data_IF_831173588373
#
_entry.id   IF_831173588373
#
_cell.length_a   1.000
_cell.length_b   1.000
_cell.length_c   1.000
_cell.angle_alpha   90.00
_cell.angle_beta   90.00
_cell.angle_gamma   90.00
#
_symmetry.space_group_name_H-M   'P 1'
#
loop_
_entity.id
_entity.type
_entity.pdbx_description
1 polymer ?
#
# COMPACT_ATOMS: atom_id res chain seq x y z
N UNK A 1 -24.42 0.26 2.39
CA UNK A 1 -24.09 1.20 3.79
C UNK A 1 -23.40 -0.10 4.80
N UNK A 2 -22.56 0.55 5.07
CA UNK A 2 -21.72 -0.27 6.24
C UNK A 2 -22.07 0.95 7.63
N UNK A 3 -22.79 0.25 8.54
CA UNK A 3 -23.41 0.64 9.89
C UNK A 3 -22.37 0.18 10.77
N UNK A 4 -23.32 0.62 11.93
CA UNK A 4 -22.76 0.09 13.66
C UNK A 4 -21.75 -0.85 13.72
N UNK A 5 -22.84 -2.28 13.41
CA UNK A 5 -22.28 -3.45 13.09
C UNK A 5 -21.19 -3.70 13.08
N UNK A 6 -20.50 -3.21 11.80
CA UNK A 6 -19.66 -3.61 11.18
C UNK A 6 -18.39 -2.67 11.91
N UNK A 7 -18.69 -1.28 12.00
CA UNK A 7 -17.51 -0.27 13.04
C UNK A 7 -17.66 -1.24 14.46
N UNK A 8 -18.24 -2.17 15.12
CA UNK A 8 -18.06 -3.13 15.92
C UNK A 8 -17.13 -4.09 16.01
N UNK A 9 -17.29 -4.72 14.97
CA UNK A 9 -16.86 -5.89 14.41
C UNK A 9 -15.53 -5.79 14.21
N UNK A 10 -15.36 -5.03 13.40
CA UNK A 10 -13.85 -4.21 12.63
C UNK A 10 -12.86 -3.80 14.17
N UNK A 11 -13.70 -3.15 15.01
CA UNK A 11 -13.00 -2.68 16.52
C UNK A 11 -12.24 -3.30 17.66
N UNK A 12 -13.12 -4.85 17.30
CA UNK A 12 -13.11 -5.93 18.22
C UNK A 12 -12.19 -6.59 17.22
N UNK A 13 -11.93 -6.82 16.21
CA UNK A 13 -11.05 -7.84 15.51
C UNK A 13 -9.63 -7.18 15.71
N UNK A 14 -9.61 -5.47 15.70
CA UNK A 14 -8.64 -4.83 15.65
C UNK A 14 -8.19 -5.11 17.24
N UNK A 15 -8.45 -5.16 17.85
CA UNK A 15 -8.56 -5.60 19.50
C UNK A 15 -7.79 -6.90 19.70
N UNK A 16 -7.62 -8.10 18.80
CA UNK A 16 -7.47 -9.24 18.87
C UNK A 16 -8.80 -10.05 19.63
N UNK A 17 -9.94 -9.42 19.80
CA UNK A 17 -10.62 -10.02 20.50
C UNK A 17 -11.77 -11.00 20.03
N UNK A 18 -11.70 -12.28 20.39
CA UNK A 18 -13.13 -13.04 20.12
C UNK A 18 -14.30 -12.50 20.39
N UNK A 19 -15.64 -13.27 19.81
CA UNK A 19 -16.79 -12.76 20.67
C UNK A 19 -16.61 -13.37 21.85
N UNK A 20 -16.54 -14.44 22.10
CA UNK A 20 -16.12 -14.82 24.15
C UNK A 20 -15.44 -13.56 24.65
N UNK A 21 -14.17 -13.82 23.92
CA UNK A 21 -13.37 -12.32 24.96
C UNK A 21 -13.71 -10.89 25.27
N UNK A 22 -14.69 -10.48 23.74
CA UNK A 22 -15.14 -9.24 23.71
C UNK A 22 -16.85 -9.49 24.74
N UNK A 23 -17.41 -10.05 25.21
CA UNK A 23 -18.12 -10.75 25.84
C UNK A 23 -17.64 -10.66 27.48
N UNK A 24 -16.86 -11.27 27.73
CA UNK A 24 -16.24 -11.08 28.84
C UNK A 24 -15.96 -9.58 29.19
N UNK A 25 -15.00 -8.83 28.45
CA UNK A 25 -14.57 -7.47 28.71
C UNK A 25 -15.87 -6.46 28.60
N UNK A 26 -17.01 -6.79 28.00
CA UNK A 26 -18.72 -5.62 28.12
C UNK A 26 -19.69 -6.58 29.08
N UNK A 27 -19.34 -7.42 29.44
CA UNK A 27 -20.09 -7.84 30.54
C UNK A 27 -20.90 -8.77 29.88
N UNK A 28 -21.08 -9.09 28.35
CA UNK A 28 -22.23 -9.65 27.21
C UNK A 28 -21.75 -10.89 27.19
N UNK A 29 -22.86 -12.09 26.77
CA UNK A 29 -22.52 -13.14 26.07
C UNK A 29 -22.59 -12.79 24.34
N UNK A 30 -21.21 -13.95 23.62
CA UNK A 30 -20.91 -13.95 22.83
C UNK A 30 -22.07 -13.76 21.59
N UNK A 31 -23.18 -14.07 22.39
CA UNK A 31 -24.19 -14.18 21.39
C UNK A 31 -24.67 -13.00 20.96
N UNK A 32 -24.75 -12.30 22.01
CA UNK A 32 -25.46 -10.64 22.06
C UNK A 32 -24.09 -9.57 21.45
N UNK A 33 -23.10 -9.69 21.32
CA UNK A 33 -22.22 -9.20 20.82
C UNK A 33 -22.52 -9.64 19.46
N UNK A 34 -22.33 -10.60 19.11
CA UNK A 34 -22.44 -11.05 17.44
C UNK A 34 -24.12 -10.41 16.78
N UNK A 35 -25.22 -10.60 17.87
CA UNK A 35 -26.41 -9.58 17.50
C UNK A 35 -26.15 -8.39 17.10
N UNK A 36 -25.32 -7.41 18.04
CA UNK A 36 -24.76 -6.13 17.50
C UNK A 36 -23.59 -5.81 16.26
N UNK A 37 -23.42 -7.08 16.07
CA UNK A 37 -22.29 -6.71 15.26
C UNK A 37 -23.09 -6.97 13.95
N UNK A 38 -24.08 -7.78 13.53
CA UNK A 38 -25.01 -7.96 12.81
C UNK A 38 -25.69 -7.40 12.31
N UNK A 39 -26.12 -6.09 13.19
CA UNK A 39 -27.41 -5.08 13.55
C UNK A 39 -28.36 -5.94 14.17
N UNK A 40 -28.72 -6.91 13.97
CA UNK A 40 -30.04 -7.64 14.55
C UNK A 40 -30.72 -7.25 15.60
N UNK A 41 -29.87 -6.22 16.83
CA UNK A 41 -30.13 -5.17 17.82
C UNK A 41 -29.32 -3.84 17.74
N UNK A 42 -29.84 -2.82 17.65
CA UNK A 42 -29.02 -1.43 17.49
C UNK A 42 -28.77 -1.14 18.99
N UNK A 43 -27.63 -0.85 19.36
CA UNK A 43 -27.16 -0.50 20.37
C UNK A 43 -27.33 1.01 20.95
N UNK A 44 -28.16 1.18 22.27
CA UNK A 44 -28.14 2.08 22.75
C UNK A 44 -26.91 3.49 22.77
N UNK A 45 -27.08 4.56 23.30
CA UNK A 45 -25.97 5.57 23.67
C UNK A 45 -25.20 5.04 24.56
N UNK A 46 -25.61 4.34 25.76
CA UNK A 46 -24.73 3.62 26.63
C UNK A 46 -23.87 2.59 25.84
N UNK A 47 -24.56 1.85 25.63
CA UNK A 47 -23.96 0.60 24.90
C UNK A 47 -22.92 0.94 23.96
N UNK A 48 -23.01 2.33 23.23
CA UNK A 48 -21.90 2.45 22.19
C UNK A 48 -20.74 3.24 23.14
N UNK A 49 -21.40 3.78 24.06
CA UNK A 49 -20.11 4.19 24.95
C UNK A 49 -18.81 3.39 25.74
N UNK A 50 -20.02 2.18 25.93
CA UNK A 50 -19.21 0.75 26.55
C UNK A 50 -18.28 0.18 26.10
N UNK A 51 -18.79 0.03 24.03
CA UNK A 51 -18.15 -0.46 23.57
C UNK A 51 -16.89 0.51 23.35
N UNK A 52 -16.83 1.61 22.37
CA UNK A 52 -16.22 2.87 22.61
C UNK A 52 -14.86 2.56 23.63
N UNK A 53 -15.14 2.52 25.12
CA UNK A 53 -14.57 2.45 26.22
C UNK A 53 -13.72 0.41 25.53
N UNK A 54 -14.60 -0.65 25.93
CA UNK A 54 -13.69 -1.55 25.36
C UNK A 54 -13.44 -1.71 24.36
N UNK A 55 -12.84 -1.16 23.55
CA UNK A 55 -12.10 -1.16 22.07
C UNK A 55 -11.17 0.09 21.99
N UNK A 56 -11.21 1.25 23.17
CA UNK A 56 -10.23 2.09 22.98
C UNK A 56 -9.94 3.02 22.04
N UNK A 57 -11.38 3.27 21.34
CA UNK A 57 -11.66 4.13 20.51
C UNK A 57 -13.01 5.21 20.83
N UNK A 58 -13.22 6.49 19.92
CA UNK A 58 -14.52 7.47 20.59
C UNK A 58 -15.65 6.87 20.00
N UNK A 59 -16.60 7.23 20.62
CA UNK A 59 -18.18 6.98 20.41
C UNK A 59 -18.37 7.52 18.77
N UNK A 60 -17.96 8.41 18.61
CA UNK A 60 -17.93 9.02 16.77
C UNK A 60 -17.52 7.56 16.14
N UNK A 61 -16.17 6.98 15.84
CA UNK A 61 -15.79 6.28 14.99
C UNK A 61 -16.75 4.74 15.22
N UNK A 62 -17.53 4.44 16.14
CA UNK A 62 -18.52 3.56 15.77
C UNK A 62 -19.92 3.77 15.43
N UNK A 63 -20.42 5.39 15.20
CA UNK A 63 -21.27 5.38 14.90
C UNK A 63 -21.21 5.83 13.67
N UNK A 64 -19.91 6.18 12.49
CA UNK A 64 -19.95 6.75 11.75
C UNK A 64 -20.78 5.45 10.72
N UNK A 65 -21.26 5.97 9.57
CA UNK A 65 -22.25 5.58 8.55
C UNK A 65 -20.97 5.83 7.24
N UNK A 66 -20.62 4.63 6.81
CA UNK A 66 -20.26 4.77 5.00
C UNK A 66 -21.15 4.30 4.22
N UNK A 67 -20.71 4.93 2.82
CA UNK A 67 -21.65 4.28 1.51
C UNK A 67 -20.09 4.13 0.43
N UNK A 68 -19.77 2.76 1.21
CA UNK A 68 -18.66 2.13 0.70
C UNK A 68 -18.62 2.36 -0.81
N UNK A 69 -17.45 2.69 -1.77
CA UNK A 69 -17.66 2.31 -3.10
C UNK A 69 -17.67 0.98 -4.01
N UNK A 70 -17.79 0.41 -4.51
CA UNK A 70 -17.89 -1.22 -4.80
C UNK A 70 -16.28 -1.41 -4.81
N UNK A 71 -15.44 -1.97 -4.20
CA UNK A 71 -14.17 -2.50 -4.50
C UNK A 71 -14.10 -3.76 -4.59
N UNK A 72 -13.06 -4.13 -5.68
CA UNK A 72 -12.89 -5.81 -6.28
C UNK A 72 -12.39 -6.65 -5.29
N UNK A 73 -12.37 -6.70 -4.43
CA UNK A 73 -10.83 -8.10 -3.23
C UNK A 73 -10.73 -9.30 -4.01
N UNK A 74 -11.01 -9.61 -5.20
CA UNK A 74 -11.16 -10.81 -5.47
C UNK A 74 -9.69 -10.89 -5.85
N UNK A 75 -8.63 -10.35 -5.88
CA UNK A 75 -7.19 -10.21 -6.28
C UNK A 75 -6.72 -10.81 -4.79
N UNK A 76 -7.00 -10.56 -4.00
CA UNK A 76 -6.64 -10.89 -2.55
C UNK A 76 -6.79 -12.29 -2.04
N UNK A 77 -7.93 -12.69 -2.81
CA UNK A 77 -8.49 -14.36 -2.42
C UNK A 77 -7.37 -15.54 -3.00
N UNK A 78 -6.08 -14.82 -4.14
CA UNK A 78 -5.21 -15.22 -4.60
C UNK A 78 -4.10 -15.61 -3.47
N UNK A 79 -3.91 -15.16 -2.89
CA UNK A 79 -2.70 -15.05 -1.99
C UNK A 79 -3.00 -16.10 -0.27
N UNK A 80 -2.62 -17.69 -0.25
CA UNK A 80 -2.23 -18.25 0.52
C UNK A 80 -3.07 -18.19 2.22
N UNK A 81 -2.20 -16.81 2.52
CA UNK A 81 -2.15 -16.42 3.72
C UNK A 81 -3.44 -15.91 4.64
N UNK A 82 -3.63 -14.94 3.74
CA UNK A 82 -5.05 -14.08 3.71
C UNK A 82 -6.52 -14.47 3.47
N UNK A 83 -6.83 -15.03 5.22
CA UNK A 83 -8.15 -15.95 5.19
C UNK A 83 -8.78 -16.06 6.27
N UNK A 84 -9.96 -16.04 6.28
CA UNK A 84 -11.17 -15.99 7.47
C UNK A 84 -11.09 -14.66 7.75
N UNK A 85 -10.88 -14.70 9.64
CA UNK A 85 -11.04 -13.32 10.05
C UNK A 85 -10.37 -11.71 9.30
N UNK A 86 -8.24 -12.54 9.20
CA UNK A 86 -7.60 -11.62 8.70
C UNK A 86 -8.14 -10.82 7.42
N UNK A 87 -8.91 -11.66 6.63
CA UNK A 87 -9.14 -11.30 5.37
C UNK A 87 -10.14 -10.44 5.60
N UNK A 88 -11.28 -10.66 5.96
CA UNK A 88 -11.77 -9.52 6.51
C UNK A 88 -11.38 -8.20 7.47
N UNK A 89 -10.83 -8.45 8.18
CA UNK A 89 -10.52 -7.38 9.14
C UNK A 89 -9.71 -6.36 7.99
N UNK A 90 -8.65 -7.27 7.02
CA UNK A 90 -8.11 -6.04 6.01
C UNK A 90 -9.15 -5.21 5.13
N UNK A 91 -9.87 -6.27 4.55
CA UNK A 91 -10.92 -5.72 3.80
C UNK A 91 -11.91 -4.70 4.43
N UNK A 92 -12.08 -4.68 5.65
CA UNK A 92 -13.01 -3.56 6.22
C UNK A 92 -11.81 -2.31 6.70
N UNK A 93 -10.99 -2.59 6.85
CA UNK A 93 -9.69 -1.67 7.06
C UNK A 93 -9.60 -0.90 5.60
N UNK A 94 -9.39 -1.44 4.72
CA UNK A 94 -9.06 -0.90 3.17
C UNK A 94 -10.24 0.30 2.63
N UNK A 95 -11.25 -0.44 3.33
CA UNK A 95 -12.88 -0.04 3.21
C UNK A 95 -12.84 1.75 3.47
N UNK A 96 -12.47 1.61 4.97
CA UNK A 96 -12.72 2.55 5.69
C UNK A 96 -11.51 3.44 5.02
N UNK A 97 -10.24 3.29 4.94
CA UNK A 97 -9.20 4.43 4.47
C UNK A 97 -9.21 4.82 3.37
N UNK A 98 -10.24 4.04 2.65
CA UNK A 98 -10.45 4.48 0.94
C UNK A 98 -11.59 5.50 1.32
N UNK A 99 -13.35 5.18 1.95
CA UNK A 99 -13.86 6.01 2.22
C UNK A 99 -13.45 7.36 2.76
N UNK A 100 -12.61 7.47 3.63
CA UNK A 100 -11.91 8.88 4.33
C UNK A 100 -11.35 9.58 3.22
N UNK A 101 -10.51 9.19 2.42
CA UNK A 101 -9.66 9.87 1.63
C UNK A 101 -10.53 9.80 0.35
N UNK A 102 -11.51 9.35 -0.47
CA UNK A 102 -12.52 9.71 -0.83
C UNK A 102 -13.34 11.37 -0.13
N UNK A 103 -13.80 11.02 1.12
CA UNK A 103 -14.75 11.98 2.12
C UNK A 103 -13.59 13.35 1.53
N UNK A 104 -12.29 13.12 1.95
CA UNK A 104 -11.39 14.13 1.86
C UNK A 104 -11.07 14.88 0.48
N UNK A 105 -11.22 14.15 -0.62
CA UNK A 105 -10.84 14.80 -2.10
C UNK A 105 -11.94 15.53 -2.35
N UNK A 106 -13.50 14.79 -2.39
CA UNK A 106 -14.11 15.60 -2.53
C UNK A 106 -14.82 16.84 -1.32
N UNK A 107 -14.70 17.02 -0.38
CA UNK A 107 -14.63 18.45 0.51
C UNK A 107 -13.45 18.97 -0.44
N UNK A 108 -12.48 18.78 -0.79
CA UNK A 108 -10.93 20.10 -1.53
C UNK A 108 -11.93 20.23 -2.37
N UNK A 109 -12.75 19.34 -3.65
CA UNK A 109 -13.29 19.52 -4.90
C UNK A 109 -12.26 19.38 -6.17
N UNK A 110 -11.21 18.79 -5.85
CA UNK A 110 -10.13 19.30 -6.98
C UNK A 110 -10.74 18.30 -8.02
N UNK A 111 -10.25 18.59 -9.00
CA UNK A 111 -10.84 17.82 -10.26
C UNK A 111 -9.27 17.08 -10.61
N UNK A 112 -9.48 16.32 -10.08
CA UNK A 112 -8.60 14.42 -10.25
C UNK A 112 -9.14 13.99 -11.09
N UNK A 113 -8.74 14.14 -12.25
CA UNK A 113 -8.08 13.56 -13.79
C UNK A 113 -7.16 12.60 -13.42
N UNK A 114 -7.19 11.57 -13.25
CA UNK A 114 -6.01 10.18 -13.11
C UNK A 114 -5.83 10.32 -14.99
N UNK A 115 -4.38 9.82 -15.12
CA UNK A 115 -3.76 9.94 -16.35
C UNK A 115 -2.81 8.77 -16.55
N UNK A 116 -4.07 8.01 -15.98
CA UNK A 116 -3.38 6.55 -16.24
C UNK A 116 -4.18 6.38 -17.33
N UNK A 117 -2.95 5.60 -18.29
CA UNK A 117 -3.37 5.01 -19.49
C UNK A 117 -3.14 3.35 -19.35
N UNK A 118 -4.19 2.96 -19.95
CA UNK A 118 -4.07 0.87 -20.01
C UNK A 118 -3.41 0.72 -21.34
N UNK A 119 -2.11 0.04 -21.24
CA UNK A 119 -1.55 -0.50 -22.41
C UNK A 119 -1.97 -2.25 -22.46
N UNK A 120 -2.39 -2.19 -24.21
CA UNK A 120 -2.26 -4.18 -23.77
C UNK A 120 -1.04 -4.82 -24.18
N UNK A 121 -1.22 -5.82 -23.68
CA UNK A 121 -0.05 -6.91 -23.30
C UNK A 121 -0.11 -8.19 -23.79
N UNK A 122 0.52 -9.04 -24.60
CA UNK A 122 0.55 -9.90 -25.16
C UNK A 122 1.59 -10.52 -24.66
N UNK A 123 2.84 -10.42 -24.36
CA UNK A 123 3.96 -10.89 -23.74
C UNK A 123 4.49 -10.35 -22.92
N UNK A 124 5.79 -10.96 -22.11
CA UNK A 124 6.87 -10.60 -21.44
C UNK A 124 7.33 -9.33 -21.87
N UNK A 125 7.32 -9.35 -22.82
CA UNK A 125 8.16 -8.04 -23.46
C UNK A 125 7.55 -6.63 -23.60
N UNK A 126 6.35 -6.80 -23.70
CA UNK A 126 5.57 -5.94 -23.82
C UNK A 126 5.26 -4.97 -22.17
N UNK A 127 5.76 -5.79 -21.21
CA UNK A 127 5.50 -5.24 -19.86
C UNK A 127 7.01 -4.40 -19.50
N UNK A 128 7.80 -4.51 -20.54
CA UNK A 128 9.43 -4.23 -20.32
C UNK A 128 9.36 -2.65 -21.27
N UNK A 129 8.45 -2.86 -22.64
CA UNK A 129 8.22 -1.96 -23.36
C UNK A 129 7.29 -0.55 -22.86
N UNK A 130 5.89 -1.28 -22.29
CA UNK A 130 5.36 -0.02 -20.85
C UNK A 130 6.00 0.06 -19.97
N UNK A 131 7.06 -0.18 -19.51
CA UNK A 131 8.12 0.50 -18.44
C UNK A 131 8.51 1.36 -18.96
N UNK A 132 8.90 1.44 -20.09
CA UNK A 132 9.72 2.33 -20.77
C UNK A 132 9.13 3.78 -21.31
N UNK A 133 7.61 2.97 -21.71
CA UNK A 133 6.75 4.13 -22.20
C UNK A 133 6.13 4.57 -21.19
N UNK A 134 5.94 4.21 -19.76
CA UNK A 134 5.85 5.05 -18.57
C UNK A 134 6.50 5.91 -18.13
N UNK A 135 7.68 5.76 -18.44
CA UNK A 135 9.31 6.61 -17.85
C UNK A 135 8.98 7.46 -18.35
N UNK A 136 8.80 7.48 -19.95
CA UNK A 136 8.79 8.79 -20.84
C UNK A 136 7.36 9.80 -20.38
N UNK A 137 6.37 8.87 -19.92
CA UNK A 137 5.07 9.54 -19.54
C UNK A 137 5.34 10.35 -17.98
N UNK A 138 6.56 9.74 -17.29
CA UNK A 138 6.83 11.10 -16.40
C UNK A 138 8.18 11.90 -16.38
N UNK A 139 8.56 11.91 -17.74
CA UNK A 139 9.73 12.77 -17.70
C UNK A 139 10.88 11.95 -17.61
N UNK A 140 11.06 10.90 -16.41
CA UNK A 140 12.53 10.53 -16.36
C UNK A 140 12.90 9.59 -17.33
N UNK A 141 13.84 9.83 -17.50
CA UNK A 141 14.77 9.24 -18.68
C UNK A 141 15.23 7.59 -18.64
N UNK A 142 15.77 6.92 -19.68
CA UNK A 142 16.09 5.11 -18.94
C UNK A 142 17.39 5.41 -18.28
N UNK A 143 18.19 6.35 -17.89
CA UNK A 143 19.67 6.11 -17.41
C UNK A 143 19.58 6.51 -15.81
N UNK A 144 18.13 7.21 -15.37
CA UNK A 144 18.07 8.30 -14.91
C UNK A 144 17.10 7.16 -13.16
N UNK A 145 17.87 7.11 -12.04
CA UNK A 145 16.98 6.17 -11.04
C UNK A 145 15.54 7.45 -10.77
N UNK A 146 14.52 6.55 -10.41
CA UNK A 146 13.57 6.96 -10.37
C UNK A 146 13.61 7.65 -8.47
N UNK A 147 13.56 8.48 -8.04
CA UNK A 147 14.25 9.17 -6.86
C UNK A 147 13.09 9.28 -6.11
N UNK A 148 11.59 9.05 -6.33
CA UNK A 148 10.32 9.37 -5.00
C UNK A 148 9.18 8.81 -6.09
N UNK A 149 9.32 7.78 -5.65
CA UNK A 149 8.19 6.95 -6.78
C UNK A 149 6.56 7.21 -6.22
N UNK A 150 6.66 6.94 -4.55
CA UNK A 150 5.03 8.03 -4.11
C UNK A 150 4.87 9.28 -4.99
N UNK A 151 5.51 9.94 -4.53
CA UNK A 151 5.75 11.60 -4.81
C UNK A 151 5.01 11.70 -6.30
N UNK A 152 5.98 10.74 -7.60
CA UNK A 152 5.45 10.95 -8.80
C UNK A 152 4.48 10.36 -9.23
N UNK A 153 3.81 9.53 -8.36
CA UNK A 153 2.67 8.48 -8.37
C UNK A 153 1.23 9.48 -8.02
N UNK A 154 1.71 10.30 -7.06
CA UNK A 154 0.39 11.38 -6.37
C UNK A 154 0.44 12.26 -7.45
N UNK A 155 1.23 12.63 -8.28
CA UNK A 155 1.22 13.83 -8.69
C UNK A 155 0.66 13.94 -10.44
N UNK A 156 0.63 12.18 -10.51
CA UNK A 156 -0.09 12.29 -11.64
C UNK A 156 -1.50 11.66 -11.44
N UNK A 157 -2.10 11.49 -10.21
CA UNK A 157 -3.61 11.36 -9.93
C UNK A 157 -3.82 10.22 -9.41
N UNK A 158 -2.27 9.39 -8.62
CA UNK A 158 -2.60 7.66 -7.91
C UNK A 158 -2.98 8.23 -6.94
N UNK A 159 -3.87 7.92 -5.87
CA UNK A 159 -3.72 7.54 -4.58
C UNK A 159 -2.91 6.42 -3.96
N UNK A 160 -1.88 7.01 -2.82
CA UNK A 160 -1.38 5.49 -2.41
C UNK A 160 -1.49 5.59 -1.13
N UNK A 161 -2.06 4.73 -0.19
CA UNK A 161 -2.56 4.34 0.91
C UNK A 161 -2.36 3.40 1.38
N UNK A 162 -0.83 3.94 2.68
CA UNK A 162 0.19 3.18 3.71
C UNK A 162 -0.92 3.08 5.04
N UNK A 163 -1.24 1.71 4.72
CA UNK A 163 -2.23 1.45 6.29
C UNK A 163 -1.30 1.18 7.22
N UNK A 164 -1.99 1.89 8.19
CA UNK A 164 -1.69 1.68 9.52
C UNK A 164 -1.88 0.51 9.63
N UNK A 165 -0.30 -0.47 10.47
CA UNK A 165 -0.94 -1.43 11.44
C UNK A 165 -0.02 -1.22 12.45
N UNK A 166 -0.78 -1.48 13.53
CA UNK A 166 -0.12 -2.05 15.11
C UNK A 166 -0.15 -3.43 15.45
N UNK A 167 0.88 -3.61 15.64
CA UNK A 167 1.29 -5.55 16.11
C UNK A 167 0.98 -6.81 15.06
N UNK A 168 1.64 -6.17 13.61
CA UNK A 168 2.08 -7.04 12.35
C UNK A 168 0.49 -7.96 12.27
N UNK A 169 -0.48 -7.37 12.08
CA UNK A 169 -1.34 -7.88 11.83
C UNK A 169 -1.37 -8.38 9.73
N UNK A 170 -1.05 -7.12 9.44
CA UNK A 170 -0.90 -7.08 7.92
C UNK A 170 0.09 -8.06 7.19
N UNK A 171 0.65 -8.47 8.29
CA UNK A 171 2.52 -9.22 7.49
C UNK A 171 2.10 -9.75 6.29
N UNK A 172 1.19 -10.38 5.96
CA UNK A 172 0.96 -11.32 4.55
C UNK A 172 0.41 -10.17 3.69
N UNK A 173 -0.01 -9.34 3.99
CA UNK A 173 -0.11 -8.38 2.77
C UNK A 173 1.13 -7.59 2.24
N UNK A 174 1.43 -7.66 1.02
CA UNK A 174 1.94 -6.58 0.45
C UNK A 174 1.75 -5.12 0.09
N UNK A 175 0.82 -5.36 -1.01
CA UNK A 175 0.16 -4.32 -1.61
C UNK A 175 -1.39 -4.78 -2.63
N UNK A 176 -2.25 -3.58 -3.05
CA UNK A 176 -3.61 -3.77 -3.55
C UNK A 176 -3.55 -2.42 -4.03
N UNK A 177 -4.04 -3.16 -5.72
CA UNK A 177 -4.79 -1.92 -6.43
C UNK A 177 -6.01 -2.12 -7.09
N UNK A 178 -6.76 -0.81 -7.22
CA UNK A 178 -7.84 -1.15 -7.29
C UNK A 178 -8.03 0.45 -8.48
N UNK A 179 -8.85 0.72 -9.27
CA UNK A 179 -9.86 1.73 -9.64
C UNK A 179 -11.39 1.54 -9.02
N UNK A 180 -11.25 3.35 -8.12
CA UNK A 180 -12.61 2.69 -7.35
C UNK A 180 -12.81 4.33 -8.03
N UNK A 181 -14.36 4.61 -8.36
CA UNK A 181 -14.81 5.91 -8.75
C UNK A 181 -13.85 6.47 -9.69
N UNK A 182 -13.19 5.72 -10.64
CA UNK A 182 -12.23 6.51 -11.78
C UNK A 182 -10.57 6.85 -11.30
N UNK A 183 -10.98 6.81 -10.20
CA UNK A 183 -9.64 6.75 -9.11
C UNK A 183 -8.60 5.75 -9.09
N UNK A 184 -7.26 5.54 -9.44
CA UNK A 184 -6.36 4.76 -9.23
C UNK A 184 -6.13 4.76 -7.91
N UNK A 185 -6.10 3.80 -6.93
CA UNK A 185 -5.58 3.16 -5.58
C UNK A 185 -4.29 2.37 -5.68
N UNK A 186 -3.53 2.70 -4.90
CA UNK A 186 -2.32 1.72 -4.48
C UNK A 186 -2.69 2.13 -2.79
N UNK A 187 -3.02 0.53 -2.50
CA UNK A 187 -2.92 0.30 -0.67
C UNK A 187 -1.70 -0.41 -0.59
N UNK A 188 -0.64 0.05 0.18
CA UNK A 188 0.25 -1.23 0.93
C UNK A 188 0.63 -0.93 2.00
N UNK A 189 1.27 -2.10 2.82
CA UNK A 189 1.31 -1.90 4.29
C UNK A 189 2.27 -0.76 4.51
N UNK A 190 2.15 -0.35 6.02
CA UNK A 190 3.05 0.92 6.18
C UNK A 190 4.11 -0.03 7.03
N UNK A 191 4.36 -1.01 7.78
CA UNK A 191 5.66 -1.62 8.15
C UNK A 191 6.62 -2.10 7.16
N UNK A 192 6.92 -1.89 5.90
CA UNK A 192 7.44 -1.83 5.07
C UNK A 192 8.67 -1.86 5.55
N UNK A 193 9.95 -1.77 6.50
CA UNK A 193 10.97 -1.66 6.97
C UNK A 193 12.12 -1.13 6.31
N UNK A 194 12.12 -1.64 4.74
CA UNK A 194 12.95 -1.66 3.59
C UNK A 194 12.18 -0.70 2.47
N UNK A 195 12.90 0.45 2.28
CA UNK A 195 12.05 1.37 1.03
C UNK A 195 12.30 0.18 -0.02
N UNK A 196 13.12 -0.29 -0.34
CA UNK A 196 13.35 -0.89 -1.78
C UNK A 196 12.20 -2.03 -2.12
N UNK A 197 11.76 -2.97 -0.90
CA UNK A 197 10.61 -3.65 -1.34
C UNK A 197 9.51 -2.68 -1.40
N UNK A 198 9.31 -1.67 -0.77
CA UNK A 198 8.33 -0.72 -0.55
C UNK A 198 7.81 -0.20 -1.91
N UNK A 199 8.95 0.37 -3.07
CA UNK A 199 9.28 0.69 -4.14
C UNK A 199 8.82 -0.58 -5.08
N UNK A 200 9.42 -1.43 -4.70
CA UNK A 200 9.33 -2.60 -5.57
C UNK A 200 7.63 -2.73 -5.55
N UNK A 201 6.89 -3.15 -4.48
CA UNK A 201 5.60 -3.64 -4.24
C UNK A 201 4.56 -2.27 -4.97
N UNK A 202 5.21 -0.98 -4.81
CA UNK A 202 4.08 -0.07 -5.64
C UNK A 202 4.43 -0.24 -6.89
N UNK A 203 5.28 -0.02 -7.66
CA UNK A 203 5.45 -0.11 -8.97
C UNK A 203 5.00 -1.83 -9.76
N UNK A 204 4.74 -2.75 -8.85
CA UNK A 204 4.04 -3.75 -8.80
C UNK A 204 2.74 -3.45 -9.21
N UNK A 205 1.77 -2.97 -7.77
CA UNK A 205 0.74 -2.51 -7.99
C UNK A 205 0.51 -1.58 -9.12
N UNK A 206 1.29 -0.75 -9.13
CA UNK A 206 0.92 -0.30 -10.37
C UNK A 206 1.40 -0.71 -11.99
N UNK A 207 1.48 -1.85 -12.14
CA UNK A 207 1.64 -2.95 -13.10
C UNK A 207 0.40 -3.29 -13.20
N UNK A 208 -0.30 -4.09 -12.52
CA UNK A 208 -1.94 -4.11 -12.28
C UNK A 208 -2.82 -3.48 -12.60
N UNK A 209 -3.01 -2.01 -12.37
CA UNK A 209 -3.49 -0.68 -13.11
C UNK A 209 -3.30 -0.06 -14.72
N UNK A 210 -1.88 -0.73 -14.88
CA UNK A 210 -1.57 0.09 -16.34
C UNK A 210 -1.88 -1.48 -17.39
N UNK A 211 -1.31 -2.35 -16.83
CA UNK A 211 -1.42 -3.54 -17.36
C UNK A 211 -2.60 -4.35 -17.98
N UNK A 212 -2.67 -3.94 -19.31
CA UNK A 212 -4.16 -4.96 -19.81
C UNK A 212 -4.00 -6.35 -20.49
N UNK A 213 -3.96 -7.40 -19.77
CA UNK A 213 -3.62 -8.48 -19.96
C UNK A 213 -4.60 -9.34 -20.29
N UNK A 214 -5.12 -9.60 -21.61
CA UNK A 214 -6.65 -10.49 -22.03
C UNK A 214 -6.28 -11.98 -21.90
N UNK A 215 -4.91 -12.56 -22.51
CA UNK A 215 -4.89 -14.17 -22.09
C UNK A 215 -4.29 -14.43 -20.89
N UNK A 216 -5.59 -15.37 -20.56
CA UNK A 216 -5.47 -15.68 -19.36
C UNK A 216 -4.36 -17.01 -18.73
N UNK A 217 -3.64 -17.35 -20.08
CA UNK A 217 -2.30 -18.13 -19.63
C UNK A 217 -1.16 -17.30 -19.99
N UNK A 218 -1.52 -16.30 -19.77
CA UNK A 218 -0.62 -14.43 -19.60
C UNK A 218 -0.37 -14.62 -17.96
N UNK A 219 0.78 -15.23 -17.20
CA UNK A 219 0.82 -14.97 -15.23
C UNK A 219 0.94 -13.52 -15.10
N UNK A 220 -0.20 -12.93 -14.50
CA UNK A 220 -0.19 -11.44 -14.57
C UNK A 220 0.59 -10.68 -13.69
N UNK A 221 1.33 -11.84 -12.78
CA UNK A 221 2.06 -11.44 -11.63
C UNK A 221 3.55 -11.41 -12.10
N UNK A 222 3.96 -12.43 -12.50
CA UNK A 222 4.90 -12.31 -13.54
C UNK A 222 5.46 -10.91 -14.44
N UNK A 223 4.51 -10.38 -15.45
CA UNK A 223 3.90 -9.37 -16.15
C UNK A 223 4.43 -7.82 -15.38
N UNK A 224 3.39 -7.91 -14.04
CA UNK A 224 3.87 -6.74 -13.28
C UNK A 224 5.28 -6.81 -12.32
N UNK A 225 5.71 -8.03 -12.33
CA UNK A 225 6.99 -8.22 -12.07
C UNK A 225 7.85 -7.43 -12.85
N UNK A 226 7.65 -7.86 -14.19
CA UNK A 226 8.83 -7.58 -15.05
C UNK A 226 8.99 -6.05 -15.43
N UNK A 227 7.17 -5.40 -15.26
CA UNK A 227 6.67 -4.23 -15.28
C UNK A 227 7.90 -3.66 -14.75
N UNK A 228 7.46 -3.71 -13.10
CA UNK A 228 8.50 -3.21 -12.05
C UNK A 228 9.63 -2.75 -12.38
N UNK A 229 10.28 -4.19 -12.22
CA UNK A 229 11.62 -4.26 -12.80
C UNK A 229 12.64 -3.32 -13.87
N UNK A 230 11.46 -3.38 -15.11
CA UNK A 230 11.99 -2.29 -16.27
C UNK A 230 12.12 -1.03 -15.29
N UNK A 231 10.58 -0.36 -15.01
CA UNK A 231 10.45 0.99 -14.39
C UNK A 231 11.56 1.60 -13.38
N UNK A 232 11.96 0.39 -12.14
CA UNK A 232 13.17 0.97 -11.52
C UNK A 232 14.21 0.70 -11.94
N UNK A 233 14.62 -0.79 -13.03
CA UNK A 233 15.86 -0.66 -13.32
C UNK A 233 16.08 -0.83 -14.97
N UNK A 234 15.58 0.46 -15.84
CA UNK A 234 15.64 0.29 -16.89
C UNK A 234 16.72 -0.28 -17.77
N UNK A 235 16.95 -1.18 -19.17
CA UNK A 235 18.08 -2.06 -19.33
C UNK A 235 19.14 -1.05 -19.49
N UNK A 236 18.81 0.49 -20.42
CA UNK A 236 19.86 0.55 -20.43
C UNK A 236 20.64 1.50 -19.51
N UNK A 237 19.99 1.28 -18.29
CA UNK A 237 20.75 1.68 -16.93
C UNK A 237 21.61 0.72 -16.48
N UNK A 238 21.20 -0.10 -16.34
CA UNK A 238 21.70 -1.77 -16.32
C UNK A 238 22.70 -2.23 -16.69
N UNK A 239 22.36 -1.81 -18.30
CA UNK A 239 23.57 -2.20 -19.28
C UNK A 239 25.36 -1.01 -19.11
N UNK A 240 24.63 0.14 -19.12
CA UNK A 240 25.26 0.95 -18.39
C UNK A 240 26.32 0.61 -17.37
N UNK A 241 25.81 0.45 -16.52
CA UNK A 241 26.49 -0.47 -15.41
C UNK A 241 27.56 -1.64 -15.23
N UNK A 242 26.57 -2.76 -16.01
CA UNK A 242 27.08 -3.80 -15.66
C UNK A 242 27.91 -4.43 -16.86
N UNK A 243 27.46 -3.61 -17.99
CA UNK A 243 27.95 -4.47 -19.70
C UNK A 243 26.94 -4.86 -20.08
N UNK A 244 27.09 -5.77 -21.10
CA UNK A 244 26.41 -6.79 -21.44
C UNK A 244 26.47 -8.24 -21.36
N UNK A 245 27.43 -8.89 -20.96
CA UNK A 245 27.37 -9.73 -20.40
C UNK A 245 28.45 -10.19 -19.42
N UNK A 246 28.89 -10.40 -18.39
CA UNK A 246 29.50 -10.88 -17.15
C UNK A 246 29.44 -12.20 -16.39
N UNK A 247 30.56 -12.60 -16.37
CA UNK A 247 30.68 -14.32 -15.82
C UNK A 247 30.73 -13.94 -14.23
N UNK A 248 30.90 -12.67 -13.60
CA UNK A 248 30.42 -12.76 -12.13
C UNK A 248 30.27 -10.74 -12.08
N UNK A 249 29.70 -10.68 -11.14
CA UNK A 249 29.40 -9.18 -10.33
C UNK A 249 29.69 -9.11 -9.00
N UNK A 250 30.82 -7.38 -8.75
CA UNK A 250 31.28 -7.76 -7.34
C UNK A 250 30.12 -7.42 -6.74
N UNK A 251 30.26 -7.39 -5.02
CA UNK A 251 29.21 -7.27 -4.32
C UNK A 251 29.41 -5.26 -4.33
N UNK A 252 30.36 -4.58 -4.65
CA UNK A 252 30.81 -3.58 -4.65
C UNK A 252 29.62 -2.81 -5.47
N UNK A 253 29.64 -3.43 -6.55
CA UNK A 253 29.06 -3.01 -8.15
C UNK A 253 27.41 -3.01 -7.77
N UNK A 254 26.93 -4.38 -6.70
CA UNK A 254 25.55 -4.03 -6.24
C UNK A 254 25.25 -3.46 -5.31
N UNK A 255 26.11 -2.58 -4.38
CA UNK A 255 25.92 -2.20 -3.45
C UNK A 255 25.66 -0.23 -4.32
N UNK A 256 26.24 -0.03 -5.07
CA UNK A 256 26.78 0.97 -5.65
C UNK A 256 24.74 1.52 -6.41
N UNK A 257 24.61 0.11 -7.27
CA UNK A 257 23.23 0.38 -7.96
C UNK A 257 22.08 0.00 -6.99
N UNK A 258 22.07 -0.37 -6.46
CA UNK A 258 20.91 -0.70 -4.90
C UNK A 258 21.40 0.75 -4.17
N UNK A 259 22.05 1.35 -4.01
CA UNK A 259 21.89 2.76 -3.21
C UNK A 259 21.40 3.91 -4.45
N UNK A 260 21.60 3.85 -5.87
CA UNK A 260 21.21 4.85 -6.51
C UNK A 260 20.15 4.38 -7.01
N UNK A 261 19.68 3.46 -7.62
CA UNK A 261 18.28 2.61 -8.18
C UNK A 261 17.34 2.97 -6.98
N UNK A 262 17.72 2.71 -5.83
CA UNK A 262 16.98 2.18 -4.38
C UNK A 262 15.85 1.27 -4.39
N UNK A 263 16.80 0.10 -5.13
CA UNK A 263 16.27 -1.25 -5.50
C UNK A 263 16.76 -2.37 -4.35
N UNK A 264 16.06 -3.80 -4.34
CA UNK A 264 17.28 -4.33 -3.61
C UNK A 264 17.95 -5.54 -4.75
N UNK A 265 19.00 -6.24 -3.58
CA UNK A 265 19.98 -6.88 -4.10
C UNK A 265 19.36 -8.11 -5.28
N UNK A 266 18.52 -8.34 -4.28
CA UNK A 266 17.53 -9.57 -5.09
C UNK A 266 17.08 -9.51 -6.32
N UNK A 267 15.95 -7.95 -6.19
CA UNK A 267 15.65 -7.46 -7.72
C UNK A 267 16.81 -7.09 -8.45
N UNK A 268 17.90 -6.71 -8.19
CA UNK A 268 19.10 -6.42 -9.00
C UNK A 268 19.73 -7.89 -9.89
N UNK A 269 19.66 -8.79 -8.82
CA UNK A 269 20.39 -10.40 -10.09
C UNK A 269 19.58 -10.98 -10.57
N UNK A 270 17.87 -10.97 -10.08
CA UNK A 270 16.66 -11.32 -11.08
C UNK A 270 16.82 -10.38 -12.28
N UNK A 271 17.26 -9.12 -12.31
CA UNK A 271 17.36 -8.16 -14.07
C UNK A 271 18.46 -8.26 -14.35
N UNK A 272 19.20 -8.78 -13.67
CA UNK A 272 20.55 -8.83 -14.86
C UNK A 272 20.79 -10.58 -15.20
N UNK A 273 20.02 -11.37 -14.88
CA UNK A 273 19.44 -13.04 -15.11
C UNK A 273 18.65 -12.41 -16.24
N UNK A 274 17.46 -11.40 -16.33
CA UNK A 274 16.44 -11.09 -17.40
C UNK A 274 16.88 -10.30 -18.41
N UNK A 275 17.93 -10.04 -18.33
CA UNK A 275 18.50 -8.77 -19.80
C UNK A 275 19.79 -9.78 -20.02
N UNK A 276 19.81 -11.23 -19.68
CA UNK A 276 21.14 -12.49 -20.27
C UNK A 276 22.78 -11.65 -19.92
N UNK A 277 22.24 -10.81 -19.27
CA UNK A 277 23.51 -10.16 -18.46
C UNK A 277 24.55 -10.99 -17.71
N UNK A 278 24.05 -11.77 -17.06
CA UNK A 278 24.59 -13.17 -15.79
C UNK A 278 23.81 -14.72 -16.63
N UNK A 279 24.39 -15.44 -16.64
CA UNK A 279 24.22 -16.72 -16.85
C UNK A 279 23.24 -17.24 -15.36
N UNK A 280 22.17 -18.30 -15.64
CA UNK A 280 21.23 -19.10 -14.44
C UNK A 280 22.61 -19.80 -13.39
N UNK A 281 23.63 -19.87 -13.83
CA UNK A 281 24.63 -20.47 -12.48
C UNK A 281 24.94 -19.45 -11.73
N UNK A 282 25.46 -18.19 -12.64
CA UNK A 282 25.90 -17.05 -11.80
C UNK A 282 24.59 -16.37 -11.34
N UNK A 283 23.36 -16.35 -11.64
CA UNK A 283 22.01 -16.27 -10.75
C UNK A 283 22.71 -16.67 -9.47
N UNK A 284 22.40 -18.17 -9.60
CA UNK A 284 22.17 -19.30 -8.17
C UNK A 284 23.32 -18.65 -7.35
N UNK A 285 24.59 -18.46 -8.04
CA UNK A 285 25.92 -18.20 -7.03
C UNK A 285 25.34 -16.99 -6.00
N UNK A 286 25.23 -15.88 -6.97
CA UNK A 286 24.97 -14.62 -6.23
C UNK A 286 23.92 -14.95 -5.16
N UNK A 287 22.58 -15.67 -5.58
CA UNK A 287 21.87 -15.81 -4.69
C UNK A 287 21.61 -16.84 -3.34
N UNK A 288 22.85 -17.16 -3.04
CA UNK A 288 23.02 -17.87 -2.10
C UNK A 288 23.76 -16.81 -1.21
N UNK A 289 24.86 -16.20 -1.88
CA UNK A 289 25.73 -15.63 -1.10
C UNK A 289 25.11 -14.19 -1.01
N UNK A 290 23.62 -13.73 -1.16
CA UNK A 290 23.19 -12.49 -0.63
C UNK A 290 22.36 -13.15 0.23
N UNK A 291 21.92 -14.13 -0.03
CA UNK A 291 20.99 -14.66 1.07
C UNK A 291 22.10 -15.34 2.73
N UNK A 292 23.13 -15.60 2.44
CA UNK A 292 23.78 -15.92 3.80
C UNK A 292 24.85 -14.59 4.18
N UNK A 293 24.89 -13.27 3.32
CA UNK A 293 25.62 -12.20 4.09
C UNK A 293 24.58 -11.60 4.78
N UNK A 294 25.36 -11.56 5.97
CA UNK A 294 24.72 -10.58 7.21
C UNK A 294 24.62 -9.05 6.69
N UNK A 295 25.79 -8.33 6.32
CA UNK A 295 25.31 -7.10 5.47
C UNK A 295 24.63 -6.71 4.51
N UNK A 296 23.71 -7.98 3.68
CA UNK A 296 23.13 -7.47 2.86
C UNK A 296 21.44 -7.35 3.97
N UNK A 297 21.13 -8.10 5.16
CA UNK A 297 20.35 -7.44 5.79
C UNK A 297 20.74 -6.34 6.73
N UNK A 298 21.48 -5.50 6.71
CA UNK A 298 21.71 -3.97 7.38
C UNK A 298 22.04 -3.29 6.73
N UNK A 299 21.96 -3.52 4.99
CA UNK A 299 21.65 -2.05 4.27
C UNK A 299 20.46 -2.03 3.84
N UNK A 300 19.55 -1.72 4.75
CA UNK A 300 17.82 -1.35 4.48
C UNK A 300 18.04 -0.09 4.28
N UNK A 301 17.23 0.37 2.87
CA UNK A 301 16.79 1.92 2.83
C UNK A 301 15.20 2.69 3.47
N UNK A 302 15.41 3.16 3.62
CA UNK A 302 14.83 4.09 3.86
C UNK A 302 13.36 4.36 3.13
N UNK A 303 12.12 3.99 4.15
CA UNK A 303 10.95 3.66 3.17
C UNK A 303 10.33 5.68 2.56
N UNK A 304 9.21 4.79 1.53
CA UNK A 304 9.11 6.43 1.18
C UNK A 304 7.71 6.67 1.56
N UNK A 305 7.21 8.05 1.93
CA UNK A 305 5.73 8.12 2.88
C UNK A 305 4.71 8.87 1.88
N UNK A 306 3.86 8.75 1.86
CA UNK A 306 2.80 9.47 1.42
C UNK A 306 2.72 11.11 1.91
N UNK A 307 2.23 12.31 1.94
CA UNK A 307 1.94 13.10 2.76
C UNK A 307 0.97 13.66 2.38
N UNK A 308 0.31 13.34 0.79
CA UNK A 308 -1.04 14.25 0.18
C UNK A 308 -2.35 13.74 1.04
N UNK A 309 -2.45 12.93 1.66
CA UNK A 309 -3.39 12.70 2.41
C UNK A 309 -3.61 13.57 3.32
N UNK A 310 -2.26 13.93 4.40
CA UNK A 310 -2.59 14.63 5.02
C UNK A 310 -2.12 16.15 5.11
N UNK A 311 -1.86 16.88 3.75
CA UNK A 311 -1.77 17.80 3.54
C UNK A 311 -3.21 18.22 2.99
N UNK A 312 -3.99 17.30 2.36
CA UNK A 312 -5.30 17.58 2.17
C UNK A 312 -6.06 18.25 3.25
N UNK A 313 -5.91 16.65 4.08
CA UNK A 313 -6.45 17.14 5.72
C UNK A 313 -6.40 18.58 6.15
N UNK A 314 -5.08 18.85 6.41
CA UNK A 314 -5.09 20.04 6.79
C UNK A 314 -5.18 21.38 6.40
N UNK A 315 -5.22 21.61 4.85
CA UNK A 315 -5.80 22.20 4.18
C UNK A 315 -7.31 22.61 4.37
N UNK A 316 -8.36 21.84 4.22
CA UNK A 316 -9.67 21.13 4.44
C UNK A 316 -9.55 22.38 5.87
N UNK A 317 -8.98 22.22 6.97
CA UNK A 317 -9.01 22.69 8.53
C UNK A 317 -8.34 23.42 8.62
N UNK A 318 -7.39 24.39 8.06
CA UNK A 318 -6.74 25.83 7.84
C UNK A 318 -8.38 27.00 6.88
N UNK A 319 -8.65 25.86 5.81
CA UNK A 319 -9.78 27.08 4.93
C UNK A 319 -10.85 26.74 5.93
N UNK A 320 -11.28 26.40 7.39
CA UNK A 320 -12.39 26.02 7.83
C UNK A 320 -13.60 25.26 7.29
N UNK A 321 -13.34 24.56 6.59
CA UNK A 321 -13.93 23.61 6.03
C UNK A 321 -14.30 22.23 6.57
N UNK A 322 -13.07 22.22 7.82
CA UNK A 322 -13.54 20.86 8.83
C UNK A 322 -13.50 21.50 9.82
N UNK A 323 -14.02 21.23 11.07
CA UNK A 323 -13.43 21.14 12.26
C UNK A 323 -12.36 20.52 12.58
N UNK A 324 -11.33 21.51 13.95
CA UNK A 324 -9.89 20.59 14.11
C UNK A 324 -10.08 19.22 14.81
N UNK A 325 -11.17 18.91 15.26
CA UNK A 325 -11.87 17.85 15.86
C UNK A 325 -11.86 16.80 14.82
N UNK A 326 -13.04 17.15 13.30
CA UNK A 326 -13.00 16.14 12.09
C UNK A 326 -11.63 16.10 11.65
N UNK A 327 -10.63 16.80 11.20
CA UNK A 327 -9.27 16.60 10.91
C UNK A 327 -8.36 15.64 12.10
N UNK A 328 -8.32 15.72 13.10
CA UNK A 328 -8.06 14.54 14.12
C UNK A 328 -8.83 13.27 13.90
N UNK A 329 -10.01 13.52 13.86
CA UNK A 329 -10.45 11.81 13.68
C UNK A 329 -9.96 11.24 12.05
N UNK A 330 -10.30 12.19 10.84
CA UNK A 330 -9.86 11.92 9.61
C UNK A 330 -8.23 11.44 9.44
N UNK A 331 -6.91 11.96 10.32
CA UNK A 331 -5.68 11.95 10.45
C UNK A 331 -5.84 10.45 11.83
N UNK A 332 -7.13 10.22 12.36
CA UNK A 332 -6.79 9.07 13.65
C UNK A 332 -5.78 9.64 14.30
N UNK A 333 -5.58 10.68 14.86
CA UNK A 333 -4.71 11.24 15.62
C UNK A 333 -5.18 11.90 17.02
N UNK A 334 -4.64 12.33 18.15
CA UNK A 334 -5.18 12.91 19.01
C UNK A 334 -5.03 14.49 19.02
N UNK A 335 -5.83 15.57 19.71
CA UNK A 335 -5.63 16.64 19.52
C UNK A 335 -4.30 17.08 20.37
N UNK A 336 -3.49 16.10 20.97
CA UNK A 336 -2.17 16.81 21.55
C UNK A 336 -1.49 16.43 20.16
N UNK A 337 -1.15 15.14 19.65
CA UNK A 337 -0.40 14.91 18.05
C UNK A 337 -0.63 15.66 17.54
N UNK A 338 -1.75 16.79 16.77
CA UNK A 338 -2.06 17.42 16.09
C UNK A 338 -1.56 18.15 15.98
N UNK A 339 -1.52 18.91 17.25
CA UNK A 339 -0.90 20.13 17.94
C UNK A 339 1.13 19.79 17.69
N UNK A 340 1.51 18.85 18.34
CA UNK A 340 2.49 18.72 18.13
C UNK A 340 2.93 18.75 16.71
N UNK A 341 2.58 17.94 15.81
CA UNK A 341 2.44 18.13 14.55
C UNK A 341 3.33 19.15 13.88
N UNK A 342 1.64 19.74 13.69
CA UNK A 342 2.07 21.46 13.28
C UNK A 342 2.69 22.71 14.10
N UNK A 343 3.43 22.43 15.28
CA UNK A 343 4.50 23.14 15.78
C UNK A 343 5.64 22.21 15.42
N UNK A 344 6.04 21.25 14.81
CA UNK A 344 7.32 20.83 14.59
C UNK A 344 7.23 21.11 13.31
N UNK A 345 6.62 21.64 12.32
CA UNK A 345 7.35 21.92 11.14
C UNK A 345 7.16 23.48 11.14
N UNK A 346 7.44 24.32 12.29
CA UNK A 346 7.28 25.95 11.96
C UNK A 346 8.96 26.50 12.89
N UNK A 347 9.35 25.14 13.43
CA UNK A 347 10.40 25.28 14.03
C UNK A 347 11.54 24.36 14.34
#
# INVERSE_FOLDING_TARGET
MIGIGNNLKRNRLMNNLSLKEAGKKLNMSATAIAKYEKEEIIPDSSKIIQFANAYGVKAAQLIKIYNPPKINFLNFKKKRNLRGKKLELLESTITEDVCNYLEVINLNNPEIKPVLKKYKCNNINDAENVAISFRKFINISNIQPVTDLINILENIGVIIIQLKSTDNKFNDFDGFSEIIDSIPFIIIRNNIEDGAKQRFTIAHELGHLILNIKDKMIDNEKMCDRFARGLLMPKEAVVKEFGNVRKNVSFYELIAFKNEYKVSFKNIIIRLKELNIISEYTYKKLSIQISQDINTNNNILIPEVSYQYKKLVHKLEINNIITKSKACELLGISSNEYNEENYNYWY
#
